data_IF_185284656904
#
_entry.id   IF_185284656904
#
_cell.length_a   1.000
_cell.length_b   1.000
_cell.length_c   1.000
_cell.angle_alpha   90.00
_cell.angle_beta   90.00
_cell.angle_gamma   90.00
#
_symmetry.space_group_name_H-M   'P 1'
#
loop_
_entity.id
_entity.type
_entity.pdbx_description
1 polymer ?
#
# COMPACT_ATOMS: atom_id res chain seq x y z
N UNK A 1 -58.27 25.97 2.95
CA UNK A 1 -58.56 24.96 4.67
C UNK A 1 -57.65 23.88 4.28
N UNK A 2 -56.35 24.11 5.20
CA UNK A 2 -55.24 23.49 4.75
C UNK A 2 -55.36 22.22 6.07
N UNK A 3 -55.32 20.92 5.64
CA UNK A 3 -55.11 20.41 7.16
C UNK A 3 -53.75 19.57 7.55
N UNK A 4 -53.55 20.19 8.47
CA UNK A 4 -52.44 20.07 9.60
C UNK A 4 -51.50 18.67 8.80
N UNK A 5 -49.90 19.24 8.77
CA UNK A 5 -48.76 18.41 8.64
C UNK A 5 -48.65 17.44 9.86
N UNK A 6 -48.71 16.33 10.19
CA UNK A 6 -48.86 15.28 11.23
C UNK A 6 -47.86 14.17 10.93
N UNK A 7 -46.53 14.74 10.77
CA UNK A 7 -45.23 13.97 10.69
C UNK A 7 -44.28 14.99 11.10
N UNK A 8 -44.68 15.21 12.83
CA UNK A 8 -43.54 15.77 13.40
C UNK A 8 -42.49 14.22 13.52
N UNK A 9 -41.24 15.20 12.79
CA UNK A 9 -39.70 14.48 13.48
C UNK A 9 -39.74 14.25 14.85
N UNK A 10 -39.67 13.14 14.95
CA UNK A 10 -39.46 12.70 16.30
C UNK A 10 -37.75 12.62 16.19
N UNK A 11 -37.09 13.65 16.32
CA UNK A 11 -35.53 13.65 17.02
C UNK A 11 -35.81 13.85 18.42
N UNK A 12 -35.84 12.32 18.77
CA UNK A 12 -35.70 11.80 19.90
C UNK A 12 -34.48 11.79 20.27
N UNK A 13 -34.15 13.63 20.80
CA UNK A 13 -32.92 13.88 21.34
C UNK A 13 -32.62 12.88 23.06
N UNK A 14 -31.53 11.94 22.69
CA UNK A 14 -31.44 11.40 23.93
C UNK A 14 -30.76 12.22 24.90
N UNK A 15 -31.41 12.04 26.31
CA UNK A 15 -30.51 12.63 27.08
C UNK A 15 -28.89 12.54 27.45
N UNK A 16 -28.01 13.26 27.51
CA UNK A 16 -26.35 13.12 27.36
C UNK A 16 -26.10 11.84 28.57
N UNK A 17 -26.89 11.72 29.46
CA UNK A 17 -26.41 10.94 30.49
C UNK A 17 -27.47 9.53 29.88
N UNK A 18 -28.13 8.96 29.07
CA UNK A 18 -28.44 8.21 28.73
C UNK A 18 -27.70 7.43 26.81
N UNK A 19 -26.66 8.64 26.38
CA UNK A 19 -26.19 8.12 25.85
C UNK A 19 -24.82 7.76 26.04
N UNK A 20 -23.86 8.54 27.07
CA UNK A 20 -23.20 8.26 27.71
C UNK A 20 -23.05 6.44 28.38
N UNK A 21 -24.28 6.15 28.86
CA UNK A 21 -24.44 4.65 29.10
C UNK A 21 -24.76 3.83 27.86
N UNK A 22 -24.75 4.51 27.17
CA UNK A 22 -25.01 3.21 25.50
C UNK A 22 -23.62 3.06 24.94
N UNK A 23 -22.85 4.38 25.29
CA UNK A 23 -21.53 4.62 24.98
C UNK A 23 -20.22 3.36 25.99
N UNK A 24 -20.98 3.72 26.83
CA UNK A 24 -20.22 2.93 28.37
C UNK A 24 -20.44 1.02 27.91
N UNK A 25 -21.71 1.06 27.71
CA UNK A 25 -21.89 -0.40 27.66
C UNK A 25 -21.29 -1.14 26.50
N UNK A 26 -21.84 -0.12 25.35
CA UNK A 26 -20.86 -0.84 23.55
C UNK A 26 -19.19 -0.70 23.81
N UNK A 27 -19.10 0.49 25.09
CA UNK A 27 -17.38 -0.21 24.59
C UNK A 27 -16.88 -1.32 25.93
N UNK A 28 -17.77 -1.40 26.52
CA UNK A 28 -17.38 -3.03 27.28
C UNK A 28 -17.58 -4.25 26.70
N UNK A 29 -18.65 -4.20 25.49
CA UNK A 29 -18.40 -5.52 24.39
C UNK A 29 -17.34 -5.25 23.29
N UNK A 30 -16.89 -4.01 23.01
CA UNK A 30 -15.48 -3.84 22.27
C UNK A 30 -14.17 -4.51 23.64
N UNK A 31 -14.45 -4.37 24.32
CA UNK A 31 -13.12 -4.48 24.86
C UNK A 31 -13.16 -6.09 25.41
N UNK A 32 -14.50 -6.79 25.73
CA UNK A 32 -14.22 -8.37 25.62
C UNK A 32 -13.98 -8.79 24.45
N UNK A 33 -13.89 -7.96 22.78
CA UNK A 33 -13.24 -8.59 22.19
C UNK A 33 -11.87 -8.09 21.79
N UNK A 34 -11.36 -7.92 22.87
CA UNK A 34 -10.09 -7.88 23.10
C UNK A 34 -9.39 -6.20 22.39
N UNK A 35 -10.47 -5.30 22.54
CA UNK A 35 -10.25 -3.71 22.10
C UNK A 35 -9.84 -2.90 23.32
N UNK A 36 -8.58 -1.95 23.55
CA UNK A 36 -8.78 -1.52 24.35
C UNK A 36 -9.59 -0.65 24.52
N UNK A 37 -9.94 -0.24 26.10
CA UNK A 37 -10.89 0.72 26.85
C UNK A 37 -10.62 2.11 26.35
N UNK A 38 -9.83 2.60 26.19
CA UNK A 38 -9.27 4.16 25.67
C UNK A 38 -9.93 3.85 24.40
N UNK A 39 -9.26 3.25 23.23
CA UNK A 39 -9.80 3.44 21.94
C UNK A 39 -10.96 2.93 21.92
N UNK A 40 -11.94 1.96 22.85
CA UNK A 40 -13.08 1.66 22.74
C UNK A 40 -13.87 2.91 22.35
N UNK A 41 -13.74 3.71 23.65
CA UNK A 41 -14.57 4.44 23.76
C UNK A 41 -14.28 5.99 22.86
N UNK A 42 -13.04 6.15 22.43
CA UNK A 42 -12.86 7.20 21.45
C UNK A 42 -13.59 6.49 19.96
N UNK A 43 -13.27 5.03 20.00
CA UNK A 43 -13.57 4.75 18.65
C UNK A 43 -15.77 5.48 18.47
N UNK A 44 -15.95 4.71 19.54
CA UNK A 44 -17.80 5.11 19.72
C UNK A 44 -18.18 6.51 19.75
N UNK A 45 -17.35 7.51 20.23
CA UNK A 45 -17.54 8.75 20.72
C UNK A 45 -17.87 9.08 19.04
N UNK A 46 -16.52 8.65 18.10
CA UNK A 46 -16.20 9.15 17.10
C UNK A 46 -17.23 8.53 16.07
N UNK A 47 -17.80 7.35 16.38
CA UNK A 47 -19.20 7.12 15.75
C UNK A 47 -20.56 7.92 16.15
N UNK A 48 -20.69 7.99 17.17
CA UNK A 48 -21.87 8.77 17.41
C UNK A 48 -21.54 10.26 17.01
N UNK A 49 -20.41 10.89 16.52
CA UNK A 49 -20.45 12.52 16.02
C UNK A 49 -21.19 12.65 14.82
N UNK A 50 -20.92 11.20 13.79
CA UNK A 50 -21.60 10.99 12.29
C UNK A 50 -22.94 11.52 12.20
N UNK A 51 -23.15 12.29 11.86
CA UNK A 51 -24.53 12.35 11.19
C UNK A 51 -25.25 11.58 10.85
N UNK A 52 -26.41 10.99 11.32
CA UNK A 52 -27.22 10.14 10.94
C UNK A 52 -26.66 8.91 11.14
N UNK A 53 -25.27 8.38 12.46
CA UNK A 53 -25.02 7.00 12.60
C UNK A 53 -26.05 6.38 13.23
N UNK A 54 -26.01 4.99 12.76
CA UNK A 54 -26.94 3.88 13.22
C UNK A 54 -26.86 3.47 14.47
N UNK A 55 -27.66 3.04 15.26
CA UNK A 55 -27.30 2.95 17.44
C UNK A 55 -25.01 2.14 17.00
N UNK A 56 -25.07 2.60 18.08
CA UNK A 56 -23.55 1.99 18.53
C UNK A 56 -23.44 0.27 18.53
N UNK A 57 -24.45 -0.29 19.20
CA UNK A 57 -24.66 -1.69 18.79
C UNK A 57 -24.53 -2.24 17.41
N UNK A 58 -24.48 -1.46 16.26
CA UNK A 58 -24.26 -1.84 14.49
C UNK A 58 -23.28 -1.72 14.33
N UNK A 59 -22.01 -0.93 15.00
CA UNK A 59 -20.77 -0.71 14.90
C UNK A 59 -19.64 -1.88 15.58
N UNK A 60 -20.41 -2.53 17.11
CA UNK A 60 -20.36 -2.98 17.76
C UNK A 60 -20.35 -4.92 17.04
N UNK A 61 -21.43 -5.05 16.75
CA UNK A 61 -22.04 -6.27 16.00
C UNK A 61 -21.18 -5.89 14.39
N UNK A 62 -20.74 -4.83 14.09
CA UNK A 62 -19.45 -5.31 12.74
C UNK A 62 -18.22 -5.56 12.98
N UNK A 63 -17.74 -5.57 13.84
CA UNK A 63 -16.50 -5.17 14.30
C UNK A 63 -16.39 -6.71 15.14
N UNK A 64 -17.27 -7.44 15.35
CA UNK A 64 -18.01 -8.29 15.97
C UNK A 64 -17.76 -9.47 15.10
N UNK A 65 -17.97 -9.29 14.13
CA UNK A 65 -18.67 -9.92 12.80
C UNK A 65 -17.36 -10.15 11.76
N UNK A 66 -16.49 -9.15 11.86
CA UNK A 66 -15.46 -8.52 11.06
C UNK A 66 -14.06 -9.73 11.94
N UNK A 67 -14.47 -9.72 12.85
CA UNK A 67 -13.22 -10.88 14.19
C UNK A 67 -13.43 -12.13 14.09
N UNK A 68 -14.50 -12.10 13.61
CA UNK A 68 -14.93 -14.18 13.77
C UNK A 68 -14.48 -14.70 12.74
N UNK A 69 -13.20 -13.82 11.25
CA UNK A 69 -12.99 -14.24 10.85
C UNK A 69 -11.05 -14.72 11.40
N UNK A 70 -11.06 -13.96 12.63
CA UNK A 70 -9.40 -14.50 13.21
C UNK A 70 -8.60 -12.77 12.75
N UNK A 71 -9.33 -12.04 12.30
CA UNK A 71 -8.15 -10.89 11.77
C UNK A 71 -7.66 -10.10 13.21
N UNK A 72 -6.89 -9.57 13.08
CA UNK A 72 -6.26 -9.07 14.08
C UNK A 72 -6.98 -7.46 14.82
N UNK A 73 -7.14 -7.70 15.98
CA UNK A 73 -8.30 -6.61 16.61
C UNK A 73 -7.76 -4.94 16.39
N UNK A 74 -6.48 -4.73 16.82
CA UNK A 74 -5.79 -3.69 16.13
C UNK A 74 -5.95 -3.19 14.86
N UNK A 75 -5.76 -3.74 13.65
CA UNK A 75 -5.75 -3.70 12.28
C UNK A 75 -7.69 -3.32 12.17
N UNK A 76 -8.17 -4.02 12.29
CA UNK A 76 -9.86 -3.52 12.41
C UNK A 76 -10.12 -2.77 13.03
N UNK A 77 -9.63 -2.44 14.04
CA UNK A 77 -9.84 -0.78 14.85
C UNK A 77 -9.22 0.47 14.06
N UNK A 78 -8.06 0.24 13.53
CA UNK A 78 -6.86 1.29 13.33
C UNK A 78 -7.93 1.61 11.32
N UNK A 79 -8.39 1.08 10.77
CA UNK A 79 -9.30 0.36 10.09
C UNK A 79 -10.42 1.18 9.65
N UNK A 80 -11.18 1.15 11.09
CA UNK A 80 -12.30 1.60 11.51
C UNK A 80 -12.52 3.30 11.92
N UNK A 81 -11.24 3.13 12.79
CA UNK A 81 -11.15 4.56 12.77
C UNK A 81 -10.73 5.31 11.87
N UNK A 82 -9.91 4.76 10.82
CA UNK A 82 -9.69 5.77 9.56
C UNK A 82 -10.65 6.26 8.51
N UNK A 83 -11.79 4.86 8.69
CA UNK A 83 -13.02 5.46 8.00
C UNK A 83 -13.57 6.33 8.58
N UNK A 84 -13.87 6.27 9.94
CA UNK A 84 -14.29 7.50 10.60
C UNK A 84 -13.82 8.76 10.18
N UNK A 85 -12.65 9.09 10.75
CA UNK A 85 -11.88 10.15 10.12
C UNK A 85 -12.14 10.85 8.94
N UNK A 86 -12.35 9.94 7.94
CA UNK A 86 -12.29 10.25 6.31
C UNK A 86 -13.89 10.59 6.47
N UNK A 87 -14.62 10.50 6.86
CA UNK A 87 -16.42 10.74 7.12
C UNK A 87 -17.17 9.34 6.18
N UNK A 88 -16.20 8.08 6.12
CA UNK A 88 -17.27 7.23 5.44
C UNK A 88 -18.51 7.06 5.84
N UNK A 89 -19.27 7.02 4.96
CA UNK A 89 -20.96 7.17 5.56
C UNK A 89 -21.12 5.87 6.02
N UNK A 90 -21.71 5.55 7.30
CA UNK A 90 -22.00 4.38 8.04
C UNK A 90 -22.77 3.10 7.41
N UNK A 91 -23.53 3.51 6.24
CA UNK A 91 -23.95 2.29 5.09
C UNK A 91 -22.64 1.86 4.15
N UNK A 92 -21.84 2.53 4.15
CA UNK A 92 -20.35 1.65 3.44
C UNK A 92 -19.46 1.33 4.72
N UNK A 93 -19.19 1.99 5.63
CA UNK A 93 -18.20 1.40 6.17
C UNK A 93 -18.61 0.16 7.10
N UNK A 94 -19.99 -0.17 7.55
CA UNK A 94 -20.50 -1.39 7.81
C UNK A 94 -20.32 -2.41 7.19
N UNK A 95 -20.77 -2.59 5.95
CA UNK A 95 -20.48 -3.78 5.11
C UNK A 95 -18.70 -4.05 4.61
N UNK A 96 -17.90 -2.81 4.68
CA UNK A 96 -16.93 -2.89 4.39
C UNK A 96 -15.98 -3.69 5.61
N UNK A 97 -16.13 -3.46 6.86
CA UNK A 97 -15.82 -3.95 8.15
C UNK A 97 -15.54 -5.29 7.74
N UNK A 98 -16.75 -6.23 7.60
CA UNK A 98 -16.90 -8.01 7.44
C UNK A 98 -15.76 -8.32 6.14
N UNK A 99 -15.97 -7.40 4.97
CA UNK A 99 -15.07 -7.55 3.85
C UNK A 99 -13.58 -7.50 4.24
N UNK A 100 -13.02 -6.57 5.29
CA UNK A 100 -11.51 -6.37 5.89
C UNK A 100 -11.21 -7.40 6.72
N UNK A 101 -12.23 -8.10 7.75
CA UNK A 101 -11.76 -8.99 8.63
C UNK A 101 -11.61 -10.25 7.80
N UNK A 102 -12.35 -10.61 6.06
CA UNK A 102 -11.84 -11.50 5.50
C UNK A 102 -10.41 -11.48 5.03
N UNK A 103 -10.50 -10.11 4.40
CA UNK A 103 -9.30 -10.21 3.42
C UNK A 103 -7.88 -9.95 4.79
N UNK A 104 -8.04 -9.59 5.88
CA UNK A 104 -6.88 -9.43 7.35
C UNK A 104 -6.91 -10.83 7.57
N UNK A 105 -7.92 -11.69 7.97
CA UNK A 105 -7.83 -13.13 8.20
C UNK A 105 -6.75 -13.58 7.46
N UNK A 106 -7.02 -14.11 6.08
CA UNK A 106 -6.09 -14.62 4.45
C UNK A 106 -4.58 -13.73 5.13
N UNK A 107 -4.59 -12.62 5.03
CA UNK A 107 -3.30 -11.96 5.02
C UNK A 107 -2.56 -12.77 6.35
N UNK A 108 -3.14 -12.66 7.71
CA UNK A 108 -2.75 -12.98 8.66
C UNK A 108 -2.23 -14.84 8.49
N UNK A 109 -2.87 -15.38 7.98
CA UNK A 109 -2.75 -17.33 7.96
C UNK A 109 -0.96 -16.87 6.77
N UNK A 110 -1.25 -16.56 5.62
CA UNK A 110 -0.29 -16.19 4.51
C UNK A 110 1.08 -15.63 6.01
N UNK A 111 0.64 -14.66 6.37
CA UNK A 111 2.13 -14.43 7.30
C UNK A 111 2.74 -14.97 8.51
N UNK A 112 1.55 -15.68 8.52
CA UNK A 112 1.38 -16.78 9.79
C UNK A 112 2.71 -17.96 9.02
N UNK A 113 2.28 -18.69 7.47
CA UNK A 113 3.36 -19.77 6.87
C UNK A 113 4.48 -19.19 6.69
N UNK A 114 4.52 -17.51 6.20
CA UNK A 114 6.07 -16.87 6.16
C UNK A 114 7.23 -16.80 7.21
N UNK A 115 6.21 -16.64 8.54
CA UNK A 115 7.50 -16.74 9.58
C UNK A 115 7.58 -17.96 10.01
N UNK A 116 6.74 -18.48 10.00
CA UNK A 116 7.13 -20.32 9.76
C UNK A 116 8.19 -20.88 9.11
N UNK A 117 8.16 -20.17 7.80
CA UNK A 117 8.95 -21.12 6.55
C UNK A 117 10.28 -20.56 6.68
N UNK A 118 10.14 -19.21 6.92
CA UNK A 118 11.21 -18.80 6.42
C UNK A 118 11.51 -17.53 7.51
N UNK A 119 12.92 -17.27 7.44
CA UNK A 119 13.58 -16.07 8.37
C UNK A 119 12.98 -14.86 8.50
N UNK A 120 12.41 -14.70 9.53
CA UNK A 120 11.50 -13.08 9.75
C UNK A 120 12.43 -11.94 10.17
N UNK A 121 13.94 -12.05 10.69
CA UNK A 121 15.00 -11.05 10.49
C UNK A 121 14.22 -10.13 11.82
N UNK A 122 14.42 -9.06 11.58
CA UNK A 122 13.37 -7.52 11.30
C UNK A 122 11.89 -7.08 11.27
N UNK A 123 11.31 -8.46 10.58
CA UNK A 123 9.99 -7.67 10.20
C UNK A 123 8.57 -8.18 11.18
N UNK A 124 8.12 -7.66 11.42
CA UNK A 124 7.42 -8.04 12.44
C UNK A 124 6.00 -8.86 11.62
N UNK A 125 5.52 -9.72 12.55
CA UNK A 125 4.15 -10.63 11.89
C UNK A 125 2.94 -9.44 11.84
N UNK A 126 3.00 -8.34 12.34
CA UNK A 126 2.27 -7.35 11.72
C UNK A 126 2.08 -6.41 10.59
N UNK A 127 3.90 -6.32 10.72
CA UNK A 127 3.98 -5.85 9.59
C UNK A 127 3.75 -7.08 8.13
N UNK A 128 4.13 -7.82 8.26
CA UNK A 128 4.00 -8.49 7.34
C UNK A 128 2.38 -8.81 6.94
N UNK A 129 1.16 -9.05 7.79
CA UNK A 129 -0.47 -9.15 7.38
C UNK A 129 -0.34 -7.87 6.64
N UNK A 130 0.25 -6.63 7.02
CA UNK A 130 -0.43 -5.60 6.04
C UNK A 130 0.02 -5.36 4.78
N UNK A 131 1.68 -5.50 5.00
CA UNK A 131 1.74 -6.06 3.33
C UNK A 131 1.75 -7.31 2.63
N UNK A 132 1.12 -8.05 2.99
CA UNK A 132 0.25 -9.21 2.19
C UNK A 132 -1.07 -8.89 2.06
N UNK A 133 -1.94 -7.91 3.09
CA UNK A 133 -3.40 -7.49 2.54
C UNK A 133 -2.82 -6.36 1.33
N UNK A 134 -2.45 -5.36 1.24
CA UNK A 134 -1.68 -4.74 0.22
C UNK A 134 -1.81 -5.09 -1.36
N UNK A 135 -0.54 -6.30 -1.12
CA UNK A 135 -0.24 -7.24 -2.02
C UNK A 135 -1.52 -7.69 -2.95
N UNK A 136 -2.17 -8.22 -1.99
CA UNK A 136 -3.63 -8.85 -2.12
C UNK A 136 -4.44 -7.88 -2.69
N UNK A 137 -4.85 -7.41 -2.25
CA UNK A 137 -5.96 -6.11 -2.77
C UNK A 137 -5.36 -5.20 -4.31
N UNK A 138 -4.20 -5.80 -4.74
CA UNK A 138 -3.87 -5.51 -6.21
C UNK A 138 -4.25 -6.22 -6.88
N UNK A 139 -4.31 -7.49 -6.84
CA UNK A 139 -5.28 -8.62 -7.06
C UNK A 139 -5.94 -9.79 -6.33
N UNK A 140 -7.39 -10.13 -6.17
CA UNK A 140 -8.19 -10.97 -5.69
C UNK A 140 -7.82 -12.78 -5.59
N UNK A 141 -7.54 -13.19 -7.02
CA UNK A 141 -7.35 -14.41 -7.08
C UNK A 141 -5.70 -14.75 -6.16
N UNK A 142 -5.31 -14.53 -5.99
CA UNK A 142 -4.11 -14.24 -5.28
C UNK A 142 -2.92 -15.65 -5.74
N UNK A 143 -3.28 -16.10 -7.06
CA UNK A 143 -2.18 -16.92 -7.69
C UNK A 143 -1.05 -16.90 -7.80
N UNK A 144 -0.49 -15.43 -8.26
CA UNK A 144 0.32 -15.04 -8.29
C UNK A 144 1.64 -15.30 -7.30
N UNK A 145 0.84 -14.51 -5.97
CA UNK A 145 1.89 -14.71 -4.55
C UNK A 145 1.55 -16.22 -4.06
N UNK A 146 0.94 -17.74 -4.68
CA UNK A 146 1.08 -18.90 -4.62
C UNK A 146 2.25 -19.05 -5.19
N UNK A 147 2.51 -19.02 -6.51
CA UNK A 147 3.33 -18.95 -7.72
C UNK A 147 4.84 -18.82 -7.37
N UNK A 148 4.91 -17.19 -6.36
CA UNK A 148 6.14 -16.77 -5.69
C UNK A 148 6.41 -17.54 -4.92
N UNK A 149 5.29 -17.87 -3.75
CA UNK A 149 5.69 -18.87 -2.54
C UNK A 149 6.09 -20.26 -2.94
N UNK A 150 5.80 -20.73 -4.01
CA UNK A 150 6.18 -22.36 -4.01
C UNK A 150 7.78 -22.27 -4.59
N UNK A 151 7.60 -21.31 -5.37
CA UNK A 151 8.88 -20.95 -5.87
C UNK A 151 10.76 -20.74 -5.15
N UNK A 152 9.68 -19.25 -4.52
CA UNK A 152 10.14 -19.13 -2.73
C UNK A 152 10.86 -20.47 -1.50
N UNK A 153 9.90 -21.64 -1.92
CA UNK A 153 10.73 -22.80 -0.78
C UNK A 153 11.90 -23.59 -1.53
N UNK A 154 12.23 -23.11 -2.56
CA UNK A 154 13.67 -23.79 -3.03
C UNK A 154 14.94 -23.02 -2.51
N UNK A 155 14.63 -21.73 -2.65
CA UNK A 155 15.88 -20.57 -2.06
C UNK A 155 15.79 -19.79 -1.04
N UNK A 156 14.65 -20.25 0.00
CA UNK A 156 14.66 -20.12 1.70
C UNK A 156 14.33 -18.64 1.88
N UNK A 157 14.22 -17.35 1.26
CA UNK A 157 14.03 -16.11 1.13
C UNK A 157 14.42 -15.86 2.70
N UNK A 158 14.48 -14.46 3.17
CA UNK A 158 13.93 -13.76 4.49
C UNK A 158 12.38 -13.53 4.03
N UNK A 159 11.72 -13.63 5.06
CA UNK A 159 10.30 -13.05 5.17
C UNK A 159 10.27 -11.21 4.69
N UNK A 160 11.29 -10.63 4.73
CA UNK A 160 11.60 -9.40 4.06
C UNK A 160 11.98 -9.54 2.60
N UNK A 161 13.09 -10.36 2.21
CA UNK A 161 13.22 -10.83 0.96
C UNK A 161 11.64 -11.02 -0.20
N UNK A 162 11.26 -12.17 0.38
CA UNK A 162 10.09 -12.35 -0.31
C UNK A 162 9.25 -11.24 -0.07
N UNK A 163 8.81 -10.45 0.70
CA UNK A 163 7.69 -9.19 0.86
C UNK A 163 8.09 -8.40 -0.55
N UNK A 164 9.85 -8.33 -0.46
CA UNK A 164 10.35 -6.99 -1.53
C UNK A 164 9.95 -8.02 -3.12
N UNK A 165 9.84 -9.11 -3.05
CA UNK A 165 9.89 -9.83 -4.63
C UNK A 165 8.58 -9.36 -5.02
N UNK A 166 7.50 -9.71 -3.80
CA UNK A 166 6.21 -9.76 -3.95
C UNK A 166 6.00 -7.96 -4.73
N UNK A 167 6.47 -7.24 -3.83
CA UNK A 167 6.43 -6.03 -4.09
C UNK A 167 6.85 -5.68 -5.39
N UNK A 168 7.94 -6.22 -5.76
CA UNK A 168 8.60 -5.55 -7.07
C UNK A 168 7.53 -6.48 -8.73
N UNK A 169 6.95 -7.42 -7.95
CA UNK A 169 6.30 -8.14 -8.96
C UNK A 169 4.84 -7.23 -9.17
N UNK A 170 3.92 -6.75 -8.27
CA UNK A 170 3.14 -6.01 -7.64
C UNK A 170 3.32 -4.56 -8.78
N UNK A 171 4.82 -4.02 -8.35
CA UNK A 171 5.00 -2.86 -9.12
C UNK A 171 5.43 -3.10 -10.76
N UNK A 172 6.04 -3.85 -11.22
CA UNK A 172 6.44 -3.68 -12.35
C UNK A 172 4.84 -4.80 -13.50
N UNK A 173 3.46 -4.71 -12.61
CA UNK A 173 2.49 -5.07 -13.31
C UNK A 173 2.02 -4.24 -13.32
N UNK A 174 1.97 -3.06 -12.26
CA UNK A 174 1.58 -2.09 -12.54
C UNK A 174 2.27 -0.66 -13.62
N UNK A 175 3.69 -1.04 -14.13
CA UNK A 175 3.91 -0.43 -14.81
C UNK A 175 3.92 -0.82 -16.53
N UNK A 176 3.15 -2.38 -16.71
CA UNK A 176 2.83 -2.84 -17.53
C UNK A 176 3.18 -4.08 -18.03
N UNK A 177 3.92 -4.92 -17.17
CA UNK A 177 4.38 -6.30 -17.37
C UNK A 177 3.13 -6.97 -17.37
N UNK A 178 3.40 -8.16 -18.33
CA UNK A 178 2.33 -9.01 -18.05
C UNK A 178 2.62 -9.78 -16.43
N UNK A 179 1.62 -10.62 -16.32
CA UNK A 179 1.29 -10.97 -14.86
C UNK A 179 2.95 -12.39 -15.13
N UNK A 180 3.37 -13.44 -15.82
CA UNK A 180 3.68 -13.64 -16.42
C UNK A 180 5.31 -13.57 -16.09
N UNK A 181 5.27 -12.35 -17.14
CA UNK A 181 6.60 -11.83 -17.15
C UNK A 181 7.35 -11.08 -15.33
N UNK A 182 6.57 -10.67 -15.01
CA UNK A 182 6.68 -9.88 -13.66
C UNK A 182 6.81 -10.89 -12.51
N UNK A 183 6.11 -12.13 -12.53
CA UNK A 183 6.07 -12.97 -11.57
C UNK A 183 7.71 -13.64 -11.64
N UNK A 184 7.91 -13.96 -13.04
CA UNK A 184 9.17 -14.58 -13.39
C UNK A 184 10.66 -13.62 -12.96
N UNK A 185 10.27 -12.36 -12.92
CA UNK A 185 11.23 -11.28 -12.27
C UNK A 185 11.57 -11.73 -10.99
N UNK A 186 10.13 -12.06 -10.32
CA UNK A 186 10.41 -11.68 -8.90
C UNK A 186 10.84 -13.22 -8.33
N UNK A 187 10.74 -14.38 -9.20
CA UNK A 187 11.32 -15.73 -8.95
C UNK A 187 12.97 -15.84 -9.45
N UNK A 188 13.17 -14.80 -10.37
CA UNK A 188 14.72 -14.54 -10.24
C UNK A 188 15.62 -14.00 -9.18
N UNK A 189 15.04 -13.33 -8.99
CA UNK A 189 15.17 -12.64 -7.68
C UNK A 189 15.61 -13.29 -6.71
N UNK A 190 14.44 -13.85 -6.40
CA UNK A 190 14.03 -14.95 -5.12
C UNK A 190 15.48 -15.67 -5.37
N UNK A 191 15.09 -17.01 -6.38
CA UNK A 191 16.73 -17.50 -6.96
C UNK A 191 17.92 -17.22 -6.71
N UNK A 192 18.12 -15.82 -7.30
CA UNK A 192 19.48 -15.39 -6.99
C UNK A 192 20.00 -14.96 -5.79
N UNK A 193 18.97 -14.97 -4.78
CA UNK A 193 19.27 -14.56 -3.21
C UNK A 193 19.05 -13.46 -2.74
N UNK A 194 18.66 -12.59 -3.99
CA UNK A 194 18.82 -11.00 -4.25
C UNK A 194 18.43 -10.36 -2.53
N UNK A 195 19.01 -9.80 -2.11
CA UNK A 195 18.36 -9.15 -0.49
C UNK A 195 17.43 -8.22 -0.97
N UNK A 196 17.01 -8.21 1.02
CA UNK A 196 15.83 -7.07 0.36
C UNK A 196 16.40 -5.81 0.53
N UNK A 197 17.36 -5.55 0.28
CA UNK A 197 17.96 -4.23 0.35
C UNK A 197 17.75 -3.85 -0.88
N UNK A 198 18.48 -4.73 -1.66
CA UNK A 198 19.05 -4.64 -2.90
C UNK A 198 18.12 -4.70 -4.21
N UNK A 199 16.47 -5.09 -3.69
CA UNK A 199 15.27 -5.42 -4.82
C UNK A 199 15.16 -4.22 -4.96
N UNK A 200 15.25 -3.11 -4.32
CA UNK A 200 14.61 -1.57 -5.13
C UNK A 200 15.19 -0.97 -5.88
N UNK A 201 16.89 -1.28 -5.60
CA UNK A 201 17.88 -0.73 -7.00
C UNK A 201 17.95 -1.39 -7.99
N UNK A 202 17.56 -2.66 -8.14
CA UNK A 202 17.54 -4.03 -9.26
C UNK A 202 16.06 -3.43 -10.03
N UNK A 203 15.03 -3.05 -9.28
CA UNK A 203 13.92 -2.07 -10.11
C UNK A 203 14.00 -1.01 -10.71
N UNK A 204 14.92 -0.20 -9.82
CA UNK A 204 15.28 1.02 -10.37
C UNK A 204 16.36 0.79 -11.60
N UNK A 205 16.87 0.05 -11.84
CA UNK A 205 17.69 -0.09 -13.03
C UNK A 205 16.56 -1.25 -14.38
N UNK A 206 15.69 -2.32 -13.76
CA UNK A 206 14.44 -1.73 -15.11
C UNK A 206 14.18 -0.81 -15.50
N UNK A 207 13.76 0.28 -14.74
CA UNK A 207 12.97 1.47 -15.06
C UNK A 207 13.75 2.53 -16.14
N UNK A 208 15.22 2.57 -15.53
CA UNK A 208 16.02 3.29 -16.18
C UNK A 208 16.56 2.33 -17.69
N UNK A 209 16.59 1.20 -17.38
CA UNK A 209 16.71 0.36 -18.81
C UNK A 209 15.72 0.93 -19.96
N UNK A 210 14.40 0.86 -19.06
CA UNK A 210 13.42 0.78 -19.70
C UNK A 210 12.93 2.44 -20.47
N UNK A 211 13.59 3.11 -20.26
CA UNK A 211 13.87 4.62 -21.11
C UNK A 211 14.54 4.11 -22.41
N UNK A 212 14.57 3.54 -22.72
CA UNK A 212 15.44 2.86 -23.64
C UNK A 212 15.10 1.96 -24.30
N UNK A 213 14.13 1.06 -23.81
CA UNK A 213 13.98 -0.33 -24.17
C UNK A 213 12.60 -0.80 -24.10
N UNK A 214 11.70 -1.63 -24.49
CA UNK A 214 10.72 -2.33 -24.00
C UNK A 214 10.59 -2.58 -22.77
N UNK A 215 9.61 -2.35 -21.42
CA UNK A 215 9.48 -2.53 -20.58
C UNK A 215 10.37 -4.08 -20.09
N UNK A 216 9.37 -5.20 -20.97
CA UNK A 216 9.97 -6.78 -20.99
C UNK A 216 11.59 -7.00 -21.23
N UNK A 217 11.86 -6.54 -22.58
CA UNK A 217 13.47 -6.69 -22.25
C UNK A 217 14.33 -6.31 -21.46
N UNK A 218 13.71 -4.56 -20.66
CA UNK A 218 14.56 -4.52 -19.87
C UNK A 218 14.64 -5.21 -18.19
N UNK A 219 13.21 -5.57 -18.19
CA UNK A 219 13.03 -6.65 -17.00
C UNK A 219 13.91 -8.01 -17.30
N UNK A 220 13.86 -8.29 -18.58
CA UNK A 220 14.60 -10.02 -18.88
C UNK A 220 16.08 -9.24 -18.46
N UNK A 221 16.88 -8.59 -19.61
CA UNK A 221 18.00 -8.07 -19.17
C UNK A 221 18.93 -8.17 -17.72
N UNK A 222 18.15 -7.33 -16.50
CA UNK A 222 17.92 -7.20 -15.78
C UNK A 222 18.23 -8.37 -14.48
N UNK A 223 17.29 -9.14 -15.17
CA UNK A 223 17.19 -10.74 -14.44
C UNK A 223 17.89 -12.13 -14.86
N UNK A 224 18.65 -11.31 -15.77
CA UNK A 224 19.73 -12.55 -16.19
C UNK A 224 20.99 -11.68 -16.03
N UNK A 225 21.61 -10.86 -16.10
CA UNK A 225 22.50 -10.36 -15.51
C UNK A 225 22.27 -10.31 -13.41
N UNK A 226 21.16 -10.42 -12.79
CA UNK A 226 20.87 -10.87 -11.89
C UNK A 226 21.56 -12.40 -11.32
N UNK A 227 21.03 -13.29 -12.52
CA UNK A 227 20.97 -14.43 -12.42
C UNK A 227 22.94 -15.26 -12.80
N UNK A 228 23.05 -14.35 -13.62
CA UNK A 228 24.88 -14.59 -13.82
C UNK A 228 25.18 -14.00 -12.55
N UNK A 229 24.97 -13.66 -11.31
CA UNK A 229 25.59 -13.50 -10.08
C UNK A 229 26.40 -11.49 -9.95
N UNK A 230 25.68 -11.15 -11.08
CA UNK A 230 26.06 -9.89 -10.37
C UNK A 230 25.22 -9.37 -9.45
N UNK A 231 25.76 -8.21 -8.87
CA UNK A 231 25.88 -7.42 -7.74
C UNK A 231 24.48 -6.44 -8.49
N UNK A 232 23.42 -5.85 -6.74
CA UNK A 232 22.52 -4.39 -7.74
C UNK A 232 23.52 -3.37 -7.65
N UNK A 233 24.85 -3.01 -7.27
CA UNK A 233 25.49 -2.25 -7.78
C UNK A 233 26.13 -2.43 -9.35
N UNK A 234 26.30 -3.52 -9.27
CA UNK A 234 26.90 -4.20 -10.82
C UNK A 234 26.04 -3.76 -12.07
N UNK A 235 25.19 -4.22 -11.39
CA UNK A 235 23.55 -3.63 -12.66
C UNK A 235 23.20 -2.09 -12.73
N UNK A 236 23.52 -1.53 -11.49
CA UNK A 236 22.99 -0.22 -11.27
C UNK A 236 23.84 0.53 -12.10
N UNK A 237 25.42 -0.08 -12.37
CA UNK A 237 26.37 1.05 -12.95
C UNK A 237 26.51 1.00 -14.42
N UNK A 238 25.96 -0.70 -14.59
CA UNK A 238 25.69 -0.92 -16.08
C UNK A 238 24.66 -0.07 -16.71
N UNK A 239 23.55 -0.19 -16.32
CA UNK A 239 22.50 0.17 -17.12
C UNK A 239 22.26 1.88 -17.27
N UNK A 240 23.50 2.18 -15.77
CA UNK A 240 23.78 3.73 -16.23
C UNK A 240 24.57 4.25 -17.08
N UNK A 241 25.22 3.36 -17.51
CA UNK A 241 26.28 4.05 -18.10
C UNK A 241 25.88 3.29 -20.22
N UNK A 242 24.53 2.92 -19.86
CA UNK A 242 23.95 2.33 -21.33
C UNK A 242 22.84 3.53 -21.47
N UNK A 243 22.64 4.25 -20.60
CA UNK A 243 22.04 6.00 -21.13
C UNK A 243 22.67 6.31 -22.32
N UNK A 244 22.34 7.40 -22.98
CA UNK A 244 22.88 7.82 -24.52
C UNK A 244 23.45 9.18 -23.65
N UNK A 245 24.55 10.17 -24.13
CA UNK A 245 24.58 11.38 -23.68
C UNK A 245 24.14 12.51 -23.42
N UNK A 246 23.04 12.56 -24.61
CA UNK A 246 21.89 13.37 -25.13
C UNK A 246 20.80 13.76 -24.46
N UNK A 247 21.13 12.72 -23.36
CA UNK A 247 20.17 13.56 -21.56
C UNK A 247 20.92 13.99 -20.45
N UNK A 248 22.10 14.02 -20.97
CA UNK A 248 23.07 14.73 -19.82
C UNK A 248 23.19 16.41 -19.94
N UNK A 249 23.15 16.44 -21.13
CA UNK A 249 23.03 18.01 -21.59
C UNK A 249 22.26 18.72 -21.33
N UNK A 250 20.95 18.19 -21.17
CA UNK A 250 19.55 19.40 -20.85
C UNK A 250 19.61 20.15 -19.54
N UNK A 251 20.45 19.33 -17.92
CA UNK A 251 20.43 19.67 -16.80
C UNK A 251 22.08 20.98 -16.43
N UNK A 252 22.88 21.05 -17.70
CA UNK A 252 24.09 21.56 -17.60
C UNK A 252 23.45 23.40 -18.36
N UNK A 253 22.81 23.62 -18.80
CA UNK A 253 22.73 24.43 -19.97
C UNK A 253 21.71 25.26 -19.27
N UNK A 254 21.18 25.21 -18.03
CA UNK A 254 20.57 26.66 -17.08
C UNK A 254 21.62 26.96 -16.16
N UNK A 255 22.93 26.98 -16.30
CA UNK A 255 23.67 27.59 -15.52
C UNK A 255 25.48 28.45 -16.12
N UNK A 256 24.82 29.15 -16.91
CA UNK A 256 26.18 30.04 -17.16
C UNK A 256 26.10 31.08 -18.28
N UNK A 257 25.46 32.48 -17.76
CA UNK A 257 24.94 33.10 -18.98
C UNK A 257 24.35 34.99 -18.31
N UNK A 258 24.94 34.75 -17.53
CA UNK A 258 24.59 36.25 -17.00
C UNK A 258 25.97 36.90 -16.82
N UNK A 259 26.27 38.10 -17.41
CA UNK A 259 26.89 39.16 -17.69
C UNK A 259 28.14 38.89 -18.57
N UNK A 260 28.64 40.05 -19.82
CA UNK A 260 27.92 41.24 -20.02
C UNK A 260 28.03 41.30 -21.74
N UNK A 261 27.31 42.42 -21.75
CA UNK A 261 27.96 43.33 -22.99
C UNK A 261 26.88 44.22 -23.31
N UNK A 262 27.21 45.82 -22.46
CA UNK A 262 26.67 46.91 -22.87
C UNK A 262 27.76 47.87 -23.38
N UNK A 263 28.15 47.65 -24.87
CA UNK A 263 28.34 49.67 -25.27
C UNK A 263 28.57 49.08 -26.87
N UNK A 264 28.05 50.00 -27.78
CA UNK A 264 28.83 51.03 -29.02
C UNK A 264 28.63 49.70 -30.23
N UNK A 265 27.93 50.25 -31.11
CA UNK A 265 27.79 50.38 -32.48
C UNK A 265 26.68 51.89 -32.64
N UNK A 266 27.95 52.81 -32.88
CA UNK A 266 27.68 53.77 -33.81
C UNK A 266 27.32 53.85 -35.48
N UNK A 267 27.30 54.07 -36.49
CA UNK A 267 27.32 54.47 -37.91
C UNK A 267 26.28 53.12 -38.54
N UNK A 268 25.88 53.51 -40.16
CA UNK A 268 25.69 54.75 -40.64
C UNK A 268 24.60 54.88 -41.55
N UNK A 269 23.44 54.90 -41.61
CA UNK A 269 22.10 54.75 -42.66
C UNK A 269 22.25 56.23 -43.26
N UNK A 270 23.12 56.69 -44.85
CA UNK A 270 22.83 56.96 -45.69
C UNK A 270 21.48 56.30 -46.58
N UNK A 271 20.63 57.46 -46.45
CA UNK A 271 19.82 57.49 -47.53
C UNK A 271 19.14 58.73 -47.81
N UNK A 272 19.11 58.82 -49.33
CA UNK A 272 19.19 59.75 -50.16
C UNK A 272 17.21 60.02 -50.31
#
# INVERSE_FOLDING_TARGET
MTFCRLILSLSLSLSPVAADTVIAAAAEDLVKLGVDREAAVHLLDSWVAVAGAPPADSLVQAIAGALRFQAPVDLIIDKTSEGLAKQIPPHRLLPALDRWGRELSQACEIAARLHKRFDAGRVSVRETVLRVHLLRRSRADGVWLRRLFASALESEPSVGGFLRASEAVAHLRHLGLSDDEAVSVGQHFLAAGVSAGDMDDLLRAIEVAGEGLPLAEAARQVSERVTEGWTAEEVMTHTGSAVPDGLREREQDTDVGRVADRNNEENDDDND
#
